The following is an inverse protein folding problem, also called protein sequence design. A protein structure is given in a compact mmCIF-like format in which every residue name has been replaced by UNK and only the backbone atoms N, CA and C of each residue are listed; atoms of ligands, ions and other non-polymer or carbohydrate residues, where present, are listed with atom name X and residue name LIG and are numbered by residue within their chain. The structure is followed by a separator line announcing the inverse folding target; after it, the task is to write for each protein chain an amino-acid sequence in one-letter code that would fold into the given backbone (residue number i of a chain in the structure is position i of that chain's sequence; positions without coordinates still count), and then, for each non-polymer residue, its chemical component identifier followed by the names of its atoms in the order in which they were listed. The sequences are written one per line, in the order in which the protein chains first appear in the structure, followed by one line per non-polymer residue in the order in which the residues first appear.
data_IF_454050675650
#
_entry.id   IF_454050675650
#
_cell.length_a   1.000
_cell.length_b   1.000
_cell.length_c   1.000
_cell.angle_alpha   90.00
_cell.angle_beta   90.00
_cell.angle_gamma   90.00
#
_symmetry.space_group_name_H-M   'P 1'
#
loop_
_entity.id
_entity.type
_entity.pdbx_description
1 polymer ?
#
# COMPACT_ATOMS: atom_id res chain seq x y z
N UNK A 1 18.17 14.26 -3.11
CA UNK A 1 16.60 13.74 -3.43
C UNK A 1 16.42 14.39 -4.19
N UNK A 2 15.73 13.00 -4.86
CA UNK A 2 15.08 13.43 -6.23
C UNK A 2 13.29 13.07 -6.63
N UNK A 3 12.86 14.40 -6.90
CA UNK A 3 11.02 13.83 -6.85
C UNK A 3 10.46 13.80 -8.38
N UNK A 4 10.00 12.89 -8.68
CA UNK A 4 9.54 12.32 -9.97
C UNK A 4 7.61 13.12 -9.57
N UNK A 5 7.35 14.11 -10.80
CA UNK A 5 5.90 14.37 -10.87
C UNK A 5 5.46 13.95 -11.60
N UNK A 6 4.15 12.97 -11.23
CA UNK A 6 3.20 11.89 -12.15
C UNK A 6 2.41 12.59 -12.68
N UNK A 7 1.89 13.07 -13.50
CA UNK A 7 0.34 13.55 -13.98
C UNK A 7 -0.44 13.01 -14.76
N UNK A 8 0.54 11.83 -15.45
CA UNK A 8 0.20 10.34 -16.30
C UNK A 8 -0.32 9.17 -15.40
N UNK A 9 0.56 7.91 -16.23
CA UNK A 9 0.34 6.35 -15.83
C UNK A 9 1.54 5.73 -15.76
N UNK A 10 2.03 5.60 -14.87
CA UNK A 10 3.41 4.60 -14.71
C UNK A 10 3.38 3.30 -15.64
N UNK A 11 3.86 3.32 -16.73
CA UNK A 11 4.10 2.12 -17.12
C UNK A 11 5.51 1.64 -17.54
N UNK A 12 5.53 0.40 -17.03
CA UNK A 12 7.36 -0.30 -17.11
C UNK A 12 6.94 -1.26 -17.97
N UNK A 13 7.41 -1.06 -19.29
CA UNK A 13 7.51 -2.19 -20.20
C UNK A 13 8.48 -3.24 -20.55
N UNK A 14 9.68 -2.97 -19.89
CA UNK A 14 10.94 -4.43 -19.81
C UNK A 14 11.73 -3.60 -18.52
N UNK A 15 11.41 -4.51 -17.27
CA UNK A 15 12.41 -4.05 -16.13
C UNK A 15 11.57 -3.29 -15.04
N UNK A 16 12.54 -3.21 -13.68
CA UNK A 16 11.93 -2.96 -12.47
C UNK A 16 12.48 -1.09 -13.03
N UNK A 17 11.41 -0.29 -11.94
CA UNK A 17 11.36 0.77 -10.97
C UNK A 17 11.89 0.46 -9.64
N UNK A 18 13.21 0.01 -9.42
CA UNK A 18 13.59 -0.28 -8.23
C UNK A 18 13.49 0.90 -7.00
N UNK A 19 13.56 1.31 -6.19
CA UNK A 19 13.83 2.16 -5.31
C UNK A 19 14.58 1.53 -4.22
N UNK A 20 15.46 0.54 -3.74
CA UNK A 20 16.12 -0.32 -3.12
C UNK A 20 16.85 0.76 -2.38
N UNK A 21 16.60 0.37 -1.13
CA UNK A 21 17.71 2.02 -0.11
C UNK A 21 18.83 1.19 -0.30
N UNK A 22 19.74 1.68 -1.41
CA UNK A 22 20.73 1.74 -1.67
C UNK A 22 21.61 2.34 -0.65
N UNK A 23 22.14 1.55 0.38
CA UNK A 23 23.06 2.10 1.03
C UNK A 23 23.29 3.79 1.00
N UNK A 24 23.40 4.41 3.06
CA UNK A 24 23.45 5.70 3.16
C UNK A 24 23.69 6.98 2.33
N UNK A 25 23.85 6.73 1.08
CA UNK A 25 24.39 7.61 0.25
C UNK A 25 23.43 8.21 -1.12
N UNK A 26 22.82 6.80 -1.50
CA UNK A 26 21.96 7.24 -2.49
C UNK A 26 20.65 8.07 -2.03
N UNK A 27 20.18 9.07 -2.96
CA UNK A 27 19.48 9.84 -2.87
C UNK A 27 17.81 9.36 -2.74
N UNK A 28 16.99 10.32 -1.65
CA UNK A 28 15.59 10.00 -1.50
C UNK A 28 14.69 10.16 -2.96
N UNK A 29 13.89 9.23 -3.35
CA UNK A 29 12.95 9.14 -4.31
C UNK A 29 11.81 9.51 -3.88
N UNK A 30 11.11 10.47 -4.46
CA UNK A 30 9.75 11.02 -4.09
C UNK A 30 8.57 10.69 -5.49
N UNK A 31 8.05 9.88 -5.27
CA UNK A 31 6.92 10.02 -6.63
C UNK A 31 5.78 10.68 -5.97
N UNK A 32 4.73 11.55 -6.54
CA UNK A 32 4.28 12.20 -6.44
C UNK A 32 3.18 11.91 -7.80
N UNK A 33 2.44 11.20 -7.03
CA UNK A 33 1.25 10.98 -8.54
C UNK A 33 -0.05 12.23 -8.04
N UNK A 34 0.01 13.32 -8.69
CA UNK A 34 -0.73 14.29 -8.88
C UNK A 34 -1.95 14.58 -10.01
N UNK A 35 -2.02 13.61 -10.48
CA UNK A 35 -2.94 13.62 -11.79
C UNK A 35 -4.54 14.38 -11.69
N UNK A 36 -4.92 14.76 -12.84
CA UNK A 36 -6.78 15.38 -12.47
C UNK A 36 -7.41 13.93 -13.20
N UNK A 37 -6.74 13.09 -13.84
CA UNK A 37 -7.63 11.89 -14.58
C UNK A 37 -7.51 10.40 -13.66
N UNK A 38 -7.56 9.30 -13.49
CA UNK A 38 -7.38 8.51 -13.03
C UNK A 38 -6.23 7.58 -13.56
N UNK A 39 -5.44 7.74 -12.79
CA UNK A 39 -3.63 6.90 -12.90
C UNK A 39 -3.86 5.53 -12.34
N UNK A 40 -2.88 5.12 -13.38
CA UNK A 40 -2.55 3.53 -13.30
C UNK A 40 -1.03 3.40 -13.17
N UNK A 41 -0.52 2.31 -11.97
CA UNK A 41 0.72 1.81 -12.00
C UNK A 41 0.80 0.42 -12.51
N UNK A 42 1.29 0.03 -13.87
CA UNK A 42 1.48 -0.74 -14.62
C UNK A 42 2.50 -1.48 -15.31
N UNK A 43 3.03 -2.06 -15.10
CA UNK A 43 4.30 -3.17 -15.92
C UNK A 43 4.28 -4.41 -16.79
N UNK A 44 3.13 -3.96 -17.66
CA UNK A 44 3.15 -4.85 -18.91
C UNK A 44 2.77 -6.23 -19.07
N UNK A 45 2.31 -6.49 -17.64
CA UNK A 45 1.58 -7.67 -17.36
C UNK A 45 3.04 -8.74 -16.70
N UNK A 46 4.19 -8.40 -16.63
CA UNK A 46 5.70 -8.64 -16.11
C UNK A 46 5.11 -8.87 -14.48
N UNK A 47 5.27 -10.25 -14.03
CA UNK A 47 4.96 -10.19 -12.19
C UNK A 47 6.19 -9.51 -11.32
N UNK A 48 6.19 -8.64 -11.70
CA UNK A 48 7.63 -7.59 -10.79
C UNK A 48 7.01 -6.57 -9.95
N UNK A 49 7.38 -6.79 -8.69
CA UNK A 49 7.29 -5.56 -7.67
C UNK A 49 7.78 -4.65 -8.04
N UNK A 50 7.08 -3.24 -8.15
CA UNK A 50 7.79 -2.18 -7.97
C UNK A 50 7.59 -1.31 -7.16
N UNK A 51 8.87 -1.29 -6.33
CA UNK A 51 9.77 -0.50 -5.38
C UNK A 51 9.49 0.81 -5.44
N UNK A 52 8.81 1.88 -4.95
CA UNK A 52 9.00 2.84 -4.45
C UNK A 52 9.44 3.26 -2.90
N UNK A 53 10.34 4.29 -3.23
CA UNK A 53 10.90 5.23 -1.26
C UNK A 53 9.77 5.77 -1.23
N UNK A 54 9.67 7.16 -1.32
CA UNK A 54 8.41 7.88 -0.61
C UNK A 54 7.08 8.04 -2.16
N UNK A 55 5.62 7.82 -1.29
CA UNK A 55 4.92 8.31 -2.48
C UNK A 55 4.14 8.72 -1.69
N UNK A 56 3.38 10.15 -2.84
CA UNK A 56 2.72 10.96 -2.20
C UNK A 56 1.28 10.99 -2.86
N UNK A 57 0.03 10.57 -2.54
CA UNK A 57 -1.34 10.78 -3.33
C UNK A 57 -1.84 12.00 -3.42
N UNK A 58 -2.20 12.30 -4.29
CA UNK A 58 -2.67 13.82 -4.32
C UNK A 58 -3.33 13.76 -5.50
N UNK A 59 -3.97 12.95 -6.32
CA UNK A 59 -5.06 12.76 -7.09
C UNK A 59 -6.75 12.20 -6.67
N UNK A 60 -7.52 12.78 -6.68
CA UNK A 60 -9.20 12.75 -6.64
C UNK A 60 -9.41 11.79 -7.24
N UNK A 61 -9.41 11.58 -8.57
CA UNK A 61 -9.63 10.59 -9.49
C UNK A 61 -8.73 9.20 -9.11
N UNK A 62 -7.97 8.93 -8.30
CA UNK A 62 -7.81 8.11 -7.77
C UNK A 62 -6.86 7.38 -8.51
N UNK A 63 -6.06 6.28 -8.07
CA UNK A 63 -4.71 5.53 -8.60
C UNK A 63 -5.21 3.94 -8.77
N UNK A 64 -5.02 3.41 -9.65
CA UNK A 64 -5.26 2.00 -9.85
C UNK A 64 -3.84 1.33 -9.84
N UNK A 65 -3.77 0.73 -9.04
CA UNK A 65 -2.43 -0.39 -8.49
C UNK A 65 -2.73 -1.90 -9.87
N UNK A 66 -1.83 -1.90 -11.08
CA UNK A 66 -2.24 -3.30 -11.80
C UNK A 66 -1.23 -3.98 -11.35
N UNK A 67 -0.01 -3.80 -10.36
CA UNK A 67 1.15 -4.39 -10.32
C UNK A 67 1.33 -4.32 -8.52
N UNK A 68 2.14 -5.47 -8.15
CA UNK A 68 2.67 -5.46 -6.69
C UNK A 68 3.55 -3.88 -6.55
N UNK A 69 2.61 -3.04 -5.58
CA UNK A 69 3.96 -1.44 -4.92
C UNK A 69 4.30 -1.64 -3.60
N UNK A 70 5.64 -1.92 -3.47
CA UNK A 70 6.48 -1.88 -2.11
C UNK A 70 6.68 -0.16 -2.46
N UNK A 71 6.62 0.03 -1.04
CA UNK A 71 7.07 1.40 -0.40
C UNK A 71 7.96 0.83 0.38
N UNK A 72 8.84 2.02 0.78
CA UNK A 72 10.28 1.70 1.84
C UNK A 72 10.43 2.67 2.91
N UNK A 73 9.42 3.33 2.59
CA UNK A 73 9.83 5.11 3.57
C UNK A 73 8.52 5.43 3.92
N UNK A 74 7.60 5.89 3.23
CA UNK A 74 6.73 7.01 3.56
C UNK A 74 5.51 6.43 2.50
N UNK A 75 3.95 6.46 2.43
CA UNK A 75 2.76 6.55 1.79
C UNK A 75 2.39 7.53 2.43
N UNK A 76 2.45 9.26 2.16
CA UNK A 76 1.39 10.01 2.48
C UNK A 76 0.26 10.33 1.69
N UNK A 77 -0.59 10.72 2.03
CA UNK A 77 -2.14 10.77 1.11
C UNK A 77 -2.53 12.34 1.82
N UNK A 78 -2.74 13.32 0.20
CA UNK A 78 -3.41 14.49 0.12
C UNK A 78 -4.68 14.40 -0.14
N UNK A 79 -4.79 13.62 -1.08
CA UNK A 79 -5.98 13.18 -1.24
C UNK A 79 -6.02 12.08 -2.46
N UNK A 80 -6.99 11.35 -2.36
CA UNK A 80 -7.16 10.29 -4.17
C UNK A 80 -7.42 8.76 -2.93
N UNK A 81 -7.93 7.93 -3.51
CA UNK A 81 -8.25 6.11 -3.18
C UNK A 81 -7.29 5.51 -4.04
N UNK A 82 -5.85 4.84 -3.23
CA UNK A 82 -5.73 4.47 -4.26
C UNK A 82 -6.67 2.57 -4.50
N UNK A 83 -6.29 1.94 -5.04
CA UNK A 83 -7.10 0.20 -5.47
C UNK A 83 -6.23 -0.81 -5.47
N UNK A 84 -5.80 -1.80 -4.52
CA UNK A 84 -5.44 -2.70 -4.95
C UNK A 84 -6.14 -3.91 -5.05
N UNK A 85 -5.88 -5.31 -5.23
CA UNK A 85 -6.09 -6.39 -5.38
C UNK A 85 -5.38 -7.54 -4.63
N UNK A 86 -5.80 -8.60 -4.24
CA UNK A 86 -5.05 -10.04 -3.64
C UNK A 86 -3.45 -10.27 -4.46
N UNK A 87 -4.04 -9.92 -6.00
CA UNK A 87 -2.81 -9.90 -7.01
C UNK A 87 -1.53 -8.72 -7.04
N UNK A 88 -2.29 -7.41 -7.08
CA UNK A 88 -1.83 -6.54 -7.07
C UNK A 88 -1.39 -5.92 -5.55
N UNK A 89 -1.05 -5.81 -4.77
CA UNK A 89 -0.69 -5.31 -3.34
C UNK A 89 0.03 -4.37 -3.07
N UNK A 90 -0.59 -3.61 -1.89
CA UNK A 90 0.40 -2.53 -1.91
C UNK A 90 1.37 -2.94 -0.36
N UNK A 91 2.58 -3.27 -0.78
CA UNK A 91 3.46 -3.55 0.61
C UNK A 91 3.99 -2.68 1.20
N UNK A 92 3.93 -2.62 2.23
CA UNK A 92 5.09 -1.72 3.67
C UNK A 92 6.11 -2.09 4.09
N UNK A 93 6.51 -2.19 3.49
CA UNK A 93 8.20 -2.66 4.00
C UNK A 93 8.41 -2.32 5.21
N UNK A 94 9.42 -3.32 5.78
CA UNK A 94 9.56 -2.98 7.34
C UNK A 94 10.35 -1.65 7.31
N UNK A 95 10.14 -0.83 8.84
CA UNK A 95 10.57 0.17 8.48
C UNK A 95 9.70 1.87 8.37
N UNK A 96 8.52 1.33 6.97
CA UNK A 96 7.62 2.57 6.28
C UNK A 96 7.01 2.36 7.14
N UNK A 97 6.00 3.86 6.80
CA UNK A 97 5.13 4.72 7.76
C UNK A 97 4.22 4.94 6.42
N UNK A 98 2.64 4.95 6.80
CA UNK A 98 1.34 5.88 6.24
C UNK A 98 1.58 7.09 7.08
N UNK A 99 1.08 8.35 6.47
CA UNK A 99 0.72 9.51 7.15
C UNK A 99 -0.69 10.44 6.21
N UNK A 100 -1.37 11.17 7.22
CA UNK A 100 -2.50 11.57 6.69
C UNK A 100 -3.77 11.03 5.79
N UNK A 101 -3.40 9.31 6.28
CA UNK A 101 -5.12 8.79 5.44
C UNK A 101 -6.28 9.01 6.11
N UNK A 102 -6.98 9.39 5.55
CA UNK A 102 -8.51 9.93 5.95
C UNK A 102 -9.48 9.28 5.12
N UNK A 103 -11.08 10.23 5.19
CA UNK A 103 -11.83 9.74 3.91
C UNK A 103 -11.45 10.37 2.82
N UNK A 104 -10.51 11.68 2.99
CA UNK A 104 -10.40 11.64 1.52
C UNK A 104 -9.24 11.59 0.75
N UNK A 105 -8.36 10.18 1.93
CA UNK A 105 -7.37 9.25 1.09
C UNK A 105 -6.80 8.38 1.98
N UNK A 106 -7.36 6.72 1.12
CA UNK A 106 -7.04 5.66 1.64
C UNK A 106 -6.93 4.92 0.34
N UNK A 107 -6.87 3.27 0.90
CA UNK A 107 -6.66 2.21 0.17
C UNK A 107 -8.28 1.15 0.02
N UNK A 108 -8.63 1.21 -1.01
CA UNK A 108 -9.61 0.14 -1.31
C UNK A 108 -9.60 -1.10 -1.67
N UNK A 109 -9.06 -1.84 -0.99
CA UNK A 109 -8.24 -3.29 -1.16
C UNK A 109 -7.21 -3.43 0.02
N UNK A 110 -6.64 -4.68 -0.13
CA UNK A 110 -5.94 -5.23 0.72
C UNK A 110 -4.20 -4.79 0.59
N UNK A 111 -3.57 -4.23 2.49
CA UNK A 111 -2.44 -3.84 2.23
C UNK A 111 -1.98 -4.58 3.26
N UNK A 112 -0.72 -4.67 2.90
CA UNK A 112 0.40 -6.01 2.98
C UNK A 112 1.33 -4.87 4.05
N UNK A 113 1.61 -5.48 5.18
CA UNK A 113 2.98 -4.99 6.27
C UNK A 113 4.16 -5.92 6.73
N UNK A 114 4.80 -5.49 5.92
CA UNK A 114 6.21 -6.58 6.66
C UNK A 114 6.68 -5.85 7.67
N UNK A 115 7.42 -6.56 8.36
CA UNK A 115 7.62 -6.39 10.16
C UNK A 115 7.05 -6.17 11.37
N UNK A 116 7.66 -6.17 12.61
CA UNK A 116 7.50 -6.53 13.43
C UNK A 116 6.78 -4.86 14.50
N UNK A 117 6.77 -4.01 14.01
CA UNK A 117 6.50 -2.67 14.53
C UNK A 117 4.92 -2.84 14.50
N UNK A 118 4.45 -2.05 15.44
CA UNK A 118 2.91 -1.00 15.69
C UNK A 118 2.80 -0.49 14.04
N UNK A 119 1.28 -1.09 13.64
CA UNK A 119 1.13 -0.12 11.83
C UNK A 119 -0.71 0.04 11.89
N UNK A 120 -1.14 1.25 11.19
CA UNK A 120 -1.91 1.15 11.27
C UNK A 120 -2.37 1.24 9.39
N UNK A 121 -3.03 -0.08 9.10
CA UNK A 121 -3.40 -0.14 8.04
C UNK A 121 -4.37 1.17 7.25
N UNK A 122 -3.92 1.31 6.17
CA UNK A 122 -4.93 3.00 5.67
C UNK A 122 -6.06 2.35 4.79
N UNK A 123 -7.12 1.26 4.94
CA UNK A 123 -7.49 0.77 4.30
C UNK A 123 -8.79 0.96 4.89
N UNK A 124 -9.73 1.48 3.65
CA UNK A 124 -11.55 1.64 3.02
C UNK A 124 -12.24 0.83 2.62
N UNK A 125 -13.44 1.38 2.41
CA UNK A 125 -13.92 0.75 0.85
C UNK A 125 -14.97 2.07 0.33
N UNK A 126 -14.90 2.18 -0.76
CA UNK A 126 -15.39 3.47 -1.43
C UNK A 126 -17.03 3.41 -1.40
N UNK A 127 -17.68 4.04 -0.92
CA UNK A 127 -19.01 4.68 -0.59
C UNK A 127 -19.00 4.29 1.76
N UNK A 128 -18.16 3.53 1.84
CA UNK A 128 -18.09 3.40 3.31
C UNK A 128 -17.09 4.75 3.87
N UNK A 129 -16.24 4.84 3.57
CA UNK A 129 -14.87 5.58 3.57
C UNK A 129 -13.49 5.06 4.42
N UNK A 130 -12.86 5.50 4.84
CA UNK A 130 -12.08 5.66 5.25
C UNK A 130 -11.94 4.58 7.05
N UNK A 131 -11.53 3.38 7.36
CA UNK A 131 -11.76 2.06 8.26
C UNK A 131 -10.62 1.50 8.64
N UNK A 132 -9.70 2.34 9.28
CA UNK A 132 -8.55 1.86 9.60
C UNK A 132 -8.64 0.28 10.67
N UNK A 133 -7.36 -0.27 10.05
CA UNK A 133 -6.79 -1.28 11.06
C UNK A 133 -5.34 -1.67 11.69
N UNK A 134 -5.70 -1.04 13.40
CA UNK A 134 -4.51 -1.20 13.59
C UNK A 134 -3.84 -2.78 14.06
N UNK A 135 -2.47 -2.89 13.96
CA UNK A 135 -1.74 -4.24 14.43
C UNK A 135 -0.51 -3.27 15.67
N UNK A 136 -0.55 -4.06 16.66
CA UNK A 136 0.51 -4.04 17.83
C UNK A 136 1.42 -4.70 17.50
N UNK A 137 2.46 -4.30 18.74
CA UNK A 137 3.68 -5.02 18.58
C UNK A 137 3.31 -6.42 19.28
N UNK A 138 3.76 -7.67 18.43
CA UNK A 138 3.39 -9.04 19.50
C UNK A 138 4.79 -9.52 19.53
N UNK A 139 4.25 -9.89 20.61
CA UNK A 139 5.37 -11.12 21.49
C UNK A 139 6.23 -12.18 20.61
N UNK A 140 7.42 -12.27 20.25
CA UNK A 140 7.59 -13.26 19.32
C UNK A 140 7.91 -12.55 17.47
N UNK A 141 7.19 -11.86 17.29
CA UNK A 141 7.06 -11.50 16.17
C UNK A 141 8.78 -10.98 15.52
N UNK A 142 8.81 -11.23 14.53
CA UNK A 142 10.32 -10.75 13.62
C UNK A 142 10.02 -9.67 12.27
N UNK A 143 11.11 -9.20 11.73
CA UNK A 143 11.33 -8.18 10.58
C UNK A 143 10.94 -8.41 9.68
N UNK A 144 10.44 -10.30 9.37
CA UNK A 144 10.09 -10.66 8.17
C UNK A 144 8.67 -10.93 8.37
N UNK A 145 8.44 -11.04 9.53
CA UNK A 145 6.91 -11.00 9.56
C UNK A 145 5.70 -10.41 8.29
N UNK A 146 4.89 -10.96 7.78
CA UNK A 146 3.93 -10.25 6.98
C UNK A 146 2.60 -10.24 7.35
N UNK A 147 1.62 -9.03 7.79
CA UNK A 147 0.71 -9.46 7.91
C UNK A 147 -0.31 -8.25 6.63
N UNK A 148 -1.41 -8.57 6.16
CA UNK A 148 -2.51 -8.52 5.24
C UNK A 148 -3.80 -8.19 6.27
N UNK A 149 -4.02 -6.93 6.00
CA UNK A 149 -5.53 -6.34 6.06
C UNK A 149 -6.25 -5.67 5.04
N UNK A 150 -7.48 -6.23 5.10
CA UNK A 150 -8.45 -5.73 4.09
C UNK A 150 -9.98 -4.95 4.85
N UNK A 151 -10.25 -4.06 4.51
CA UNK A 151 -12.19 -3.71 4.87
C UNK A 151 -12.80 -4.29 4.01
N UNK A 152 -13.44 -5.47 4.46
CA UNK A 152 -14.65 -5.80 3.47
C UNK A 152 -16.29 -5.69 3.85
N UNK A 153 -16.53 -4.86 3.75
CA UNK A 153 -18.19 -4.68 4.14
C UNK A 153 -19.03 -5.84 3.42
N UNK A 154 -19.32 -6.67 4.77
CA UNK A 154 -19.81 -7.83 4.44
C UNK A 154 -20.43 -8.28 5.94
N UNK A 155 -21.44 -9.13 5.49
CA UNK A 155 -22.28 -9.32 7.00
C UNK A 155 -21.29 -11.24 7.64
N UNK A 156 -20.42 -11.00 8.25
CA UNK A 156 -19.47 -12.13 8.71
C UNK A 156 -20.34 -13.57 8.66
N UNK A 157 -21.86 -13.55 9.18
CA UNK A 157 -22.49 -14.56 8.47
C UNK A 157 -22.84 -15.04 7.47
N UNK A 158 -22.37 -14.27 6.59
CA UNK A 158 -23.13 -14.03 5.50
C UNK A 158 -21.24 -14.71 4.38
N UNK A 159 -20.44 -14.81 4.94
CA UNK A 159 -19.04 -15.12 4.55
C UNK A 159 -19.45 -16.82 4.73
N UNK A 160 -19.42 -17.89 3.48
CA UNK A 160 -19.47 -19.22 3.09
C UNK A 160 -17.98 -19.09 4.05
N UNK A 161 -17.95 -20.04 4.97
CA UNK A 161 -16.53 -20.47 5.65
C UNK A 161 -16.16 -19.34 6.82
N UNK A 162 -16.68 -18.69 7.71
CA UNK A 162 -16.33 -18.01 8.38
C UNK A 162 -15.66 -17.02 8.30
N UNK A 163 -15.11 -16.45 9.48
CA UNK A 163 -13.55 -15.44 9.62
C UNK A 163 -11.94 -16.23 9.40
N UNK A 164 -11.68 -16.29 7.94
CA UNK A 164 -10.41 -16.62 7.93
C UNK A 164 -9.47 -15.38 8.20
N UNK A 165 -8.78 -15.57 9.40
CA UNK A 165 -7.62 -14.90 9.44
C UNK A 165 -6.52 -15.73 8.89
N UNK A 166 -6.50 -15.14 7.86
CA UNK A 166 -4.89 -15.51 7.30
C UNK A 166 -3.70 -14.56 7.91
N UNK A 167 -3.01 -15.06 9.46
CA UNK A 167 -1.86 -14.60 9.71
C UNK A 167 -1.90 -15.03 11.10
N UNK A 168 -1.34 -15.98 11.52
CA UNK A 168 -1.51 -16.51 12.56
C UNK A 168 -1.52 -15.01 14.11
N UNK A 169 -2.79 -14.53 14.47
CA UNK A 169 -2.65 -13.91 15.64
C UNK A 169 -2.37 -15.23 16.63
N UNK A 170 -1.25 -15.28 17.29
CA UNK A 170 -1.61 -15.99 18.43
C UNK A 170 -1.76 -15.18 19.61
N UNK A 171 -3.31 -15.36 20.07
CA UNK A 171 -3.32 -14.81 21.26
C UNK A 171 -3.01 -16.26 22.34
N UNK A 172 -2.18 -15.73 23.12
CA UNK A 172 -1.37 -16.35 24.29
C UNK A 172 -2.36 -16.10 25.47
#
# INVERSE_FOLDING_TARGET
TAIINLTGNIYVSDGNISATPVTATAGIFIFNFNGSTPQSVNNGGIPVDIEMHKVNINNIAGILFNNTVSVFDTLHFVKGIIKTTNLNLLTMKAGSAVSNASDSGFVHGPVKKVGDTEFTFPVGKTGTGYVPIGIGVFFGSTANDEFTAEYIRANARGLAGGITVTGLVRVS
#
